data_IF_992989701158
#
_entry.id   IF_992989701158
#
_cell.length_a   1.000
_cell.length_b   1.000
_cell.length_c   1.000
_cell.angle_alpha   90.00
_cell.angle_beta   90.00
_cell.angle_gamma   90.00
#
_symmetry.space_group_name_H-M   'P 1'
#
loop_
_entity.id
_entity.type
_entity.pdbx_description
1 polymer ?
#
# COMPACT_ATOMS: atom_id res chain seq x y z
N UNK A 1 25.22 3.83 -9.04
CA UNK A 1 24.82 2.84 -8.08
C UNK A 1 24.46 1.78 -7.94
N UNK A 2 24.89 0.80 -7.70
CA UNK A 2 24.83 -0.84 -7.62
C UNK A 2 23.98 -1.08 -6.36
N UNK A 3 22.61 -1.74 -6.69
CA UNK A 3 22.06 -2.22 -5.62
C UNK A 3 22.19 -2.63 -4.55
N UNK A 4 23.32 -3.93 -4.54
CA UNK A 4 23.93 -4.43 -4.02
C UNK A 4 24.42 -3.90 -2.63
N UNK A 5 25.03 -3.02 -3.32
CA UNK A 5 25.76 -2.37 -2.49
C UNK A 5 25.07 -1.30 -1.73
N UNK A 6 23.43 -1.06 -1.50
CA UNK A 6 23.00 -0.47 -0.41
C UNK A 6 21.90 -1.68 0.35
N UNK A 7 22.43 -2.29 0.01
CA UNK A 7 21.73 -3.90 0.87
C UNK A 7 22.95 -3.49 2.41
N UNK A 8 22.12 -3.39 3.51
CA UNK A 8 22.53 -3.48 4.71
C UNK A 8 22.05 -5.68 5.28
N UNK A 9 23.24 -6.17 5.87
CA UNK A 9 22.93 -7.68 5.84
C UNK A 9 21.62 -7.73 7.62
N UNK A 10 20.80 -8.03 7.68
CA UNK A 10 19.94 -8.45 8.91
C UNK A 10 20.73 -8.49 10.08
N UNK A 11 21.95 -9.28 10.45
CA UNK A 11 22.77 -9.20 11.28
C UNK A 11 23.29 -7.73 11.48
N UNK A 12 23.60 -6.93 10.82
CA UNK A 12 23.89 -5.49 10.79
C UNK A 12 23.18 -4.10 10.82
N UNK A 13 21.35 -4.49 10.37
CA UNK A 13 20.68 -3.77 10.46
C UNK A 13 20.41 -2.82 11.54
N UNK A 14 20.27 -3.84 12.86
CA UNK A 14 19.93 -2.94 14.03
C UNK A 14 20.85 -1.62 14.48
N UNK A 15 21.72 -1.46 14.08
CA UNK A 15 22.83 -0.67 14.25
C UNK A 15 22.16 0.40 12.90
N UNK A 16 21.34 0.47 12.24
CA UNK A 16 21.12 1.76 11.26
C UNK A 16 19.77 1.97 11.24
N UNK A 17 18.99 0.44 12.12
CA UNK A 17 17.00 0.27 12.30
C UNK A 17 16.50 1.67 12.19
N UNK A 18 17.16 2.64 13.88
CA UNK A 18 16.15 3.93 14.18
C UNK A 18 16.68 4.96 13.07
N UNK A 19 18.06 4.97 12.69
CA UNK A 19 18.01 6.20 12.33
C UNK A 19 17.50 6.09 10.73
N UNK A 20 17.38 5.20 10.15
CA UNK A 20 16.53 4.73 8.95
C UNK A 20 15.46 5.21 9.18
N UNK A 21 14.88 4.50 10.05
CA UNK A 21 13.21 4.60 10.04
C UNK A 21 12.70 5.77 10.49
N UNK A 22 13.41 6.87 11.28
CA UNK A 22 13.35 8.13 11.01
C UNK A 22 13.72 9.02 10.00
N UNK A 23 14.20 8.51 9.29
CA UNK A 23 14.09 9.00 7.77
C UNK A 23 13.54 9.04 6.70
N UNK A 24 12.73 7.44 6.84
CA UNK A 24 11.58 7.47 5.61
C UNK A 24 10.99 8.14 5.54
N UNK A 25 10.23 8.60 6.42
CA UNK A 25 8.63 9.56 6.21
C UNK A 25 9.37 10.94 5.19
N UNK A 26 10.46 11.43 5.58
CA UNK A 26 11.55 12.47 4.51
C UNK A 26 11.79 12.36 3.59
N UNK A 27 12.05 11.02 3.09
CA UNK A 27 12.92 10.69 1.90
C UNK A 27 11.60 10.43 1.21
N UNK A 28 10.48 9.22 1.65
CA UNK A 28 9.23 9.44 0.79
C UNK A 28 8.42 10.74 0.30
N UNK A 29 8.65 11.71 1.31
CA UNK A 29 8.31 13.34 0.87
C UNK A 29 9.58 14.04 -0.65
N UNK A 30 10.56 13.62 0.05
CA UNK A 30 11.38 13.68 -1.77
C UNK A 30 10.71 12.88 -2.65
N UNK A 31 10.59 12.22 -2.38
CA UNK A 31 10.35 10.72 -3.74
C UNK A 31 8.93 11.52 -4.78
N UNK A 32 7.95 11.51 -3.22
CA UNK A 32 6.63 12.13 -3.88
C UNK A 32 6.86 13.38 -4.47
N UNK A 33 7.45 14.40 -4.25
CA UNK A 33 7.92 15.72 -4.92
C UNK A 33 8.49 15.76 -6.16
N UNK A 34 9.32 14.32 -6.26
CA UNK A 34 10.00 14.44 -7.64
C UNK A 34 9.19 13.80 -8.82
N UNK A 35 8.40 12.83 -7.96
CA UNK A 35 6.94 12.32 -9.02
C UNK A 35 6.04 13.29 -9.58
N UNK A 36 5.49 14.40 -8.63
CA UNK A 36 5.06 15.52 -8.87
C UNK A 36 5.56 16.36 -10.09
N UNK A 37 6.69 16.59 -10.16
CA UNK A 37 7.82 17.31 -10.87
C UNK A 37 7.35 16.26 -12.60
N UNK A 38 7.31 15.09 -12.55
CA UNK A 38 7.55 14.22 -13.47
C UNK A 38 6.83 13.90 -14.12
N UNK A 39 4.77 14.06 -13.27
CA UNK A 39 3.74 13.90 -13.84
C UNK A 39 3.04 15.03 -14.36
N UNK A 40 3.08 15.84 -13.60
CA UNK A 40 2.65 17.33 -14.47
C UNK A 40 2.54 17.81 -15.62
N UNK A 41 4.30 17.44 -16.46
CA UNK A 41 4.58 17.55 -18.14
C UNK A 41 3.48 16.76 -18.57
N UNK A 42 3.52 15.73 -18.61
CA UNK A 42 2.95 14.34 -19.18
C UNK A 42 1.54 14.49 -18.95
N UNK A 43 0.71 15.78 -17.90
CA UNK A 43 -0.92 15.11 -18.05
C UNK A 43 -1.01 14.33 -17.08
N UNK A 44 -0.14 13.75 -16.45
CA UNK A 44 -0.91 12.31 -15.44
C UNK A 44 -1.47 13.52 -14.32
N UNK A 45 -2.35 12.75 -13.75
CA UNK A 45 -3.53 13.56 -12.51
C UNK A 45 -2.71 12.61 -11.62
N UNK A 46 -2.28 13.05 -10.36
CA UNK A 46 -1.81 11.81 -9.47
C UNK A 46 -2.74 11.23 -9.05
N UNK A 47 -4.38 11.72 -8.74
CA UNK A 47 -5.34 11.02 -7.89
C UNK A 47 -5.78 10.14 -9.11
N UNK A 48 -5.81 10.08 -10.83
CA UNK A 48 -6.19 9.61 -11.67
C UNK A 48 -5.67 8.02 -11.69
N UNK A 49 -4.54 8.28 -11.63
CA UNK A 49 -3.65 6.79 -11.62
C UNK A 49 -2.91 6.36 -11.40
N UNK A 50 -2.75 6.97 -9.94
CA UNK A 50 -1.85 6.46 -9.02
C UNK A 50 -2.27 5.78 -7.27
N UNK A 51 -2.43 4.98 -6.82
CA UNK A 51 -2.70 4.19 -5.36
C UNK A 51 -1.08 5.22 -4.89
N UNK A 52 -1.42 6.25 -4.09
CA UNK A 52 -0.03 6.38 -3.55
C UNK A 52 -0.18 5.99 -1.92
N UNK A 53 0.60 5.18 -1.68
CA UNK A 53 0.97 4.81 -0.07
C UNK A 53 2.37 5.03 0.37
N UNK A 54 1.76 6.07 1.68
CA UNK A 54 3.32 6.06 2.08
C UNK A 54 3.17 5.33 3.40
N UNK A 55 4.04 4.69 3.91
CA UNK A 55 3.92 3.91 5.45
C UNK A 55 4.44 4.52 6.08
N UNK A 56 3.18 4.69 7.41
CA UNK A 56 3.38 4.72 8.72
C UNK A 56 3.02 3.97 9.45
N UNK A 57 3.83 3.52 10.36
CA UNK A 57 3.26 2.28 11.50
C UNK A 57 4.35 1.12 11.92
N UNK A 58 4.27 0.55 13.17
CA UNK A 58 5.02 -0.42 13.38
C UNK A 58 5.18 -1.62 12.82
N UNK A 59 4.42 -1.57 11.97
CA UNK A 59 4.59 -3.12 10.79
C UNK A 59 5.59 -3.18 9.58
N UNK A 60 6.36 -3.94 9.38
CA UNK A 60 7.34 -3.66 8.02
C UNK A 60 6.14 -4.12 7.20
N UNK A 61 6.09 -3.02 6.30
CA UNK A 61 5.72 -3.02 4.65
C UNK A 61 6.86 -3.67 3.91
N UNK A 62 6.46 -4.37 2.90
CA UNK A 62 7.51 -5.00 1.77
C UNK A 62 7.85 -3.30 0.97
N UNK A 63 7.18 -2.42 0.99
CA UNK A 63 7.37 -0.79 0.21
C UNK A 63 7.28 0.52 0.85
N UNK A 64 7.73 1.05 0.92
CA UNK A 64 7.82 2.45 1.32
C UNK A 64 6.56 3.25 0.52
N UNK A 65 6.60 3.07 -0.99
CA UNK A 65 5.60 3.95 -1.62
C UNK A 65 4.90 3.19 -2.76
N UNK A 66 4.00 2.98 -2.94
CA UNK A 66 3.54 2.35 -4.72
C UNK A 66 2.68 3.44 -5.26
N UNK A 67 2.79 3.19 -6.97
CA UNK A 67 1.86 3.99 -8.06
C UNK A 67 1.48 3.28 -8.99
N UNK A 68 0.27 3.71 -9.39
CA UNK A 68 0.19 2.73 -10.41
C UNK A 68 0.36 3.83 -12.05
N UNK A 69 0.67 3.15 -12.97
CA UNK A 69 0.83 3.75 -14.45
C UNK A 69 0.83 2.85 -15.61
N UNK A 70 -0.40 3.27 -16.08
CA UNK A 70 -0.78 2.57 -17.05
C UNK A 70 -1.53 1.41 -16.29
N UNK A 71 -0.72 -0.03 -17.03
CA UNK A 71 -1.53 -1.58 -16.44
C UNK A 71 -0.65 -1.75 -16.03
N UNK A 72 0.70 -1.15 -15.10
CA UNK A 72 1.51 -1.49 -14.51
C UNK A 72 1.71 -0.95 -12.68
N UNK A 73 2.09 -1.54 -11.81
CA UNK A 73 2.18 -1.12 -10.45
C UNK A 73 3.34 -1.36 -9.97
N UNK A 74 3.77 -0.32 -9.34
CA UNK A 74 5.66 0.06 -9.13
C UNK A 74 5.58 0.20 -7.75
N UNK A 75 6.28 -0.81 -7.11
CA UNK A 75 6.65 -0.82 -5.74
C UNK A 75 7.50 -0.39 -5.17
N UNK A 76 7.99 0.32 -4.31
CA UNK A 76 9.04 1.14 -3.95
C UNK A 76 9.74 1.40 -2.94
N UNK A 77 11.26 0.88 -2.86
CA UNK A 77 11.79 0.77 -1.37
C UNK A 77 12.81 2.30 -1.79
N UNK A 78 12.87 2.94 -0.51
CA UNK A 78 13.56 3.91 -0.49
C UNK A 78 15.57 3.53 -0.01
N UNK A 79 16.35 4.06 -1.05
CA UNK A 79 17.51 3.59 -0.30
C UNK A 79 18.47 5.17 -0.16
N UNK A 80 18.84 5.14 1.62
CA UNK A 80 18.81 6.90 1.80
C UNK A 80 20.09 6.70 1.98
N UNK A 81 20.40 7.59 1.33
CA UNK A 81 22.32 8.30 1.91
C UNK A 81 21.46 9.54 3.28
N UNK A 82 22.24 9.86 4.22
CA UNK A 82 22.77 10.15 5.15
C UNK A 82 22.19 9.70 6.08
N UNK A 83 22.42 8.16 6.34
CA UNK A 83 22.21 7.94 7.71
C UNK A 83 23.59 7.30 8.78
N UNK A 84 23.31 7.61 9.61
CA UNK A 84 24.23 7.98 10.69
C UNK A 84 25.26 6.52 10.59
N UNK A 85 26.47 6.82 10.77
CA UNK A 85 27.29 5.66 10.65
C UNK A 85 27.36 5.10 8.87
N UNK A 86 26.31 5.17 8.18
CA UNK A 86 26.54 5.29 6.67
C UNK A 86 27.75 5.99 5.58
N UNK A 87 28.46 4.85 5.04
CA UNK A 87 29.34 5.89 3.98
C UNK A 87 28.57 5.64 2.54
N UNK A 88 27.23 5.38 2.68
CA UNK A 88 26.77 4.95 1.26
C UNK A 88 25.44 5.21 1.87
N UNK A 89 24.19 5.34 0.34
CA UNK A 89 23.00 4.53 0.67
C UNK A 89 22.47 3.36 1.59
N UNK A 90 21.64 3.22 2.27
CA UNK A 90 21.03 1.93 2.54
C UNK A 90 19.89 1.59 2.66
N UNK A 91 19.52 0.15 2.46
CA UNK A 91 18.36 -0.41 2.89
C UNK A 91 18.33 -1.42 3.83
N UNK A 92 17.49 -1.73 4.17
CA UNK A 92 17.09 -3.30 4.78
C UNK A 92 17.42 -4.50 3.93
N UNK A 93 17.85 -5.62 3.96
CA UNK A 93 18.33 -6.79 3.48
C UNK A 93 16.46 -7.39 3.46
N UNK A 94 16.43 -7.59 4.49
CA UNK A 94 14.79 -8.47 4.86
C UNK A 94 13.25 -7.52 4.11
N UNK A 95 13.76 -6.09 3.98
CA UNK A 95 12.57 -5.48 3.47
C UNK A 95 12.90 -5.53 1.60
N UNK A 96 13.89 -5.54 1.49
CA UNK A 96 14.38 -5.51 0.00
C UNK A 96 13.96 -7.17 -0.36
N UNK A 97 14.05 -8.34 0.28
CA UNK A 97 13.63 -9.47 0.12
C UNK A 97 12.26 -9.64 0.06
N UNK A 98 11.57 -8.87 1.13
CA UNK A 98 10.05 -9.18 1.34
C UNK A 98 9.45 -8.29 -0.46
N UNK A 99 9.90 -7.07 -0.52
CA UNK A 99 9.90 -6.54 -1.88
C UNK A 99 9.59 -7.03 -3.10
N UNK A 100 10.74 -8.06 -2.94
CA UNK A 100 11.22 -8.90 -4.26
C UNK A 100 9.85 -10.21 -4.33
N UNK A 101 9.73 -10.57 -3.25
CA UNK A 101 9.28 -11.69 -3.01
C UNK A 101 7.53 -11.48 -3.49
N UNK A 102 6.75 -10.42 -2.49
CA UNK A 102 5.85 -10.11 -2.95
C UNK A 102 5.16 -9.37 -4.06
N UNK A 103 6.22 -8.48 -4.85
CA UNK A 103 6.24 -8.82 -6.29
C UNK A 103 6.02 -9.42 -7.15
N UNK A 104 6.59 -10.12 -6.98
CA UNK A 104 6.36 -11.63 -7.71
C UNK A 104 5.17 -11.92 -8.01
N UNK A 105 5.11 -12.32 -6.46
CA UNK A 105 3.39 -12.69 -6.27
C UNK A 105 2.32 -12.38 -6.51
N UNK A 106 2.67 -10.96 -6.68
CA UNK A 106 1.28 -10.20 -7.11
C UNK A 106 1.19 -9.45 -8.34
N UNK A 107 2.30 -9.77 -8.97
CA UNK A 107 2.87 -9.33 -10.39
C UNK A 107 2.89 -7.72 -10.29
N UNK A 108 3.79 -7.09 -9.48
CA UNK A 108 3.93 -6.13 -9.28
C UNK A 108 5.27 -5.26 -9.80
N UNK A 109 5.36 -4.43 -10.26
CA UNK A 109 7.48 -3.97 -10.54
C UNK A 109 7.67 -3.22 -9.78
N UNK A 110 9.18 -4.14 -9.20
CA UNK A 110 9.80 -3.24 -7.79
C UNK A 110 10.86 -2.38 -7.98
N UNK A 111 10.64 -1.74 -7.48
CA UNK A 111 12.39 -0.48 -7.52
C UNK A 111 12.49 -0.11 -6.53
N UNK A 112 13.92 0.56 -6.88
CA UNK A 112 14.56 1.00 -5.79
C UNK A 112 14.93 2.91 -6.30
N UNK A 113 14.31 3.38 -5.16
CA UNK A 113 14.59 4.94 -5.32
C UNK A 113 15.63 5.08 -4.32
N UNK A 114 17.19 5.86 -4.93
CA UNK A 114 18.31 6.40 -4.30
C UNK A 114 17.46 7.82 -3.89
N UNK A 115 18.06 8.15 -2.89
CA UNK A 115 17.71 9.47 -2.00
C UNK A 115 19.23 9.87 -1.46
N UNK A 116 19.23 11.20 -1.36
CA UNK A 116 19.98 12.31 -0.66
C UNK A 116 19.28 13.07 0.32
N UNK A 117 18.87 12.49 1.68
CA UNK A 117 18.28 13.24 2.51
C UNK A 117 18.88 14.52 2.74
N UNK A 118 20.02 14.75 2.72
CA UNK A 118 20.66 15.64 2.94
C UNK A 118 20.95 16.84 2.09
N UNK A 119 20.56 16.49 0.86
CA UNK A 119 20.37 17.68 -0.07
C UNK A 119 18.50 17.80 -0.38
N UNK A 120 18.19 17.08 0.23
CA UNK A 120 16.63 16.41 -0.12
C UNK A 120 16.03 16.28 -1.95
N UNK A 121 16.91 15.60 -2.57
CA UNK A 121 17.00 15.25 -3.50
C UNK A 121 16.93 13.95 -4.38
N UNK A 122 16.69 13.34 -5.50
CA UNK A 122 17.27 12.23 -5.91
C UNK A 122 18.56 12.16 -6.00
N UNK A 123 18.93 10.73 -6.48
CA UNK A 123 20.29 10.67 -6.64
C UNK A 123 20.36 10.52 -8.12
N UNK A 124 19.59 10.22 -8.57
CA UNK A 124 19.57 9.50 -10.28
C UNK A 124 18.57 10.27 -10.78
N UNK A 125 18.85 10.57 -12.45
CA UNK A 125 18.23 11.51 -13.26
C UNK A 125 17.14 10.39 -13.66
N UNK A 126 15.95 11.12 -14.57
CA UNK A 126 14.96 10.80 -15.24
C UNK A 126 14.16 10.31 -14.23
N UNK A 127 13.55 9.26 -14.70
CA UNK A 127 12.24 8.65 -13.11
C UNK A 127 12.74 8.27 -11.75
N UNK A 128 14.40 8.60 -11.70
CA UNK A 128 14.64 8.30 -10.57
C UNK A 128 14.70 7.12 -9.58
N UNK A 129 14.77 6.21 -10.24
CA UNK A 129 14.63 4.61 -10.01
C UNK A 129 15.08 3.81 -10.51
N UNK A 130 15.54 2.79 -9.57
CA UNK A 130 16.24 1.42 -10.30
C UNK A 130 15.17 0.30 -10.13
N UNK A 131 14.79 -0.42 -11.94
CA UNK A 131 14.32 -1.61 -11.70
C UNK A 131 15.54 -2.66 -10.22
N UNK A 132 14.31 -3.30 -9.60
CA UNK A 132 15.09 -3.89 -8.30
C UNK A 132 15.48 -5.16 -8.85
N UNK A 133 15.21 -5.81 -10.17
CA UNK A 133 15.41 -6.94 -11.04
C UNK A 133 16.87 -6.89 -11.45
N UNK A 134 16.75 -5.89 -12.20
CA UNK A 134 18.05 -5.69 -13.28
C UNK A 134 18.78 -4.91 -13.00
N UNK A 135 18.32 -4.30 -11.71
CA UNK A 135 19.82 -3.07 -11.04
C UNK A 135 19.80 -1.59 -12.58
N UNK A 136 18.73 -1.32 -13.55
CA UNK A 136 18.84 -0.62 -14.67
C UNK A 136 18.24 0.57 -14.49
N UNK A 137 18.53 1.83 -14.45
CA UNK A 137 17.53 2.83 -14.43
C UNK A 137 16.03 2.59 -15.62
N UNK A 138 15.37 2.55 -14.65
CA UNK A 138 13.72 2.80 -15.16
C UNK A 138 13.50 3.69 -16.20
N UNK A 139 13.08 3.72 -16.90
CA UNK A 139 12.38 4.43 -18.24
C UNK A 139 11.06 4.19 -18.09
N UNK A 140 9.78 4.97 -17.60
CA UNK A 140 8.57 4.85 -17.58
C UNK A 140 7.88 4.73 -18.99
N UNK A 141 8.45 6.07 -19.60
CA UNK A 141 7.92 6.34 -20.83
C UNK A 141 8.32 5.18 -21.78
N UNK A 142 9.29 4.34 -21.52
CA UNK A 142 9.14 3.22 -22.98
C UNK A 142 8.49 2.18 -22.26
N UNK A 143 7.49 1.76 -20.73
CA UNK A 143 6.42 1.55 -20.77
C UNK A 143 5.55 0.96 -21.89
N UNK A 144 5.27 0.05 -22.65
CA UNK A 144 3.81 0.29 -22.88
C UNK A 144 3.12 -0.49 -22.33
N UNK A 145 1.39 0.04 -22.75
CA UNK A 145 0.22 -0.52 -21.69
C UNK A 145 0.15 -1.83 -22.63
N UNK A 146 0.66 -2.87 -22.26
CA UNK A 146 0.75 -4.74 -23.03
C UNK A 146 -1.06 -4.96 -22.99
N UNK A 147 -1.15 -4.84 -23.92
CA UNK A 147 -3.09 -5.26 -24.49
C UNK A 147 -3.13 -6.55 -23.79
N UNK A 148 -2.15 -6.92 -22.46
CA UNK A 148 -3.18 -8.09 -21.64
C UNK A 148 -3.67 -7.38 -21.01
N UNK A 149 -4.73 -8.29 -20.07
CA UNK A 149 -6.16 -7.67 -19.27
C UNK A 149 -5.18 -7.88 -17.68
N UNK A 150 -4.53 -7.28 -17.99
CA UNK A 150 -3.55 -7.40 -16.15
C UNK A 150 -4.58 -6.58 -15.65
N UNK A 151 -5.16 -7.54 -14.55
CA UNK A 151 -6.14 -7.28 -13.80
C UNK A 151 -5.83 -7.07 -12.06
N UNK A 152 -6.40 -6.64 -11.37
CA UNK A 152 -6.49 -6.23 -9.68
C UNK A 152 -6.04 -7.19 -9.28
N UNK A 153 -4.82 -7.32 -8.42
CA UNK A 153 -4.20 -8.35 -7.28
C UNK A 153 -5.20 -8.31 -6.66
N UNK A 154 -5.18 -9.27 -5.18
CA UNK A 154 -5.56 -9.46 -4.56
C UNK A 154 -5.14 -7.85 -3.31
N UNK A 155 -4.13 -8.03 -3.55
CA UNK A 155 -2.82 -6.91 -3.28
C UNK A 155 -3.96 -5.83 -2.95
N UNK A 156 -3.71 -5.24 -4.58
CA UNK A 156 -4.62 -4.37 -5.20
C UNK A 156 -6.34 -4.04 -4.68
N UNK A 157 -6.72 -4.63 -4.28
CA UNK A 157 -7.95 -4.46 -3.93
C UNK A 157 -7.84 -4.37 -2.00
N UNK A 158 -6.41 -4.92 -1.61
CA UNK A 158 -7.29 -4.66 -0.06
C UNK A 158 -6.44 -2.59 -0.39
N UNK A 159 -5.38 -2.52 -0.99
CA UNK A 159 -5.24 -1.49 -0.50
C UNK A 159 -5.87 -0.14 -1.31
N UNK A 160 -6.58 -0.46 -1.97
CA UNK A 160 -7.73 0.20 -2.75
C UNK A 160 -8.60 0.78 -1.36
N UNK A 161 -9.25 -0.77 -1.12
CA UNK A 161 -10.07 -0.66 0.39
C UNK A 161 -9.52 -0.10 1.48
N UNK A 162 -8.37 -0.14 1.93
CA UNK A 162 -7.42 1.07 3.37
C UNK A 162 -7.66 2.17 2.55
N UNK A 163 -7.10 2.44 1.50
CA UNK A 163 -7.29 3.94 1.14
C UNK A 163 -8.59 4.52 1.19
N UNK A 164 -9.68 4.42 0.51
CA UNK A 164 -10.67 4.40 1.02
C UNK A 164 -10.72 4.64 2.02
N UNK A 165 -11.18 3.90 2.91
CA UNK A 165 -11.28 3.62 4.35
C UNK A 165 -10.88 4.54 5.39
N UNK A 166 -9.44 4.79 4.51
CA UNK A 166 -8.57 6.08 5.31
C UNK A 166 -9.49 7.64 4.84
N UNK A 167 -9.66 7.96 3.35
CA UNK A 167 -10.01 8.78 3.05
C UNK A 167 -11.63 9.15 4.13
N UNK A 168 -12.26 8.45 4.21
CA UNK A 168 -13.59 8.46 4.84
C UNK A 168 -13.53 8.84 6.20
N UNK A 169 -12.44 8.60 7.02
CA UNK A 169 -12.22 8.78 8.59
C UNK A 169 -11.62 9.83 8.15
N UNK A 170 -10.88 10.71 7.12
CA UNK A 170 -10.08 12.26 7.26
C UNK A 170 -11.14 13.04 6.90
N UNK A 171 -12.09 12.50 6.34
CA UNK A 171 -13.40 13.68 5.85
C UNK A 171 -14.25 13.33 7.51
N UNK A 172 -14.03 12.72 8.03
CA UNK A 172 -15.16 12.37 9.54
C UNK A 172 -13.85 12.95 10.45
N UNK A 173 -13.19 14.02 10.31
CA UNK A 173 -12.23 14.55 11.23
C UNK A 173 -11.26 13.76 11.76
N UNK A 174 -10.98 12.19 11.52
CA UNK A 174 -9.75 11.69 12.29
C UNK A 174 -8.99 11.58 11.87
N UNK A 175 -7.30 12.68 12.30
CA UNK A 175 -6.55 12.71 11.53
C UNK A 175 -5.67 11.28 11.45
N UNK A 176 -4.73 11.96 10.86
CA UNK A 176 -3.38 10.90 10.02
C UNK A 176 -2.36 10.12 11.85
N UNK A 177 -2.29 11.12 12.59
CA UNK A 177 -1.90 10.77 14.09
C UNK A 177 -3.31 9.80 14.60
N UNK A 178 -3.98 9.51 14.53
CA UNK A 178 -5.22 8.74 15.11
C UNK A 178 -5.33 8.06 14.17
N UNK A 179 -4.68 7.39 13.50
CA UNK A 179 -4.86 5.80 12.47
C UNK A 179 -3.27 5.55 12.67
N UNK A 180 -4.08 4.19 12.56
CA UNK A 180 -2.64 3.14 12.37
C UNK A 180 -3.24 1.90 11.18
N UNK A 181 -2.74 1.67 10.02
CA UNK A 181 -2.98 0.33 9.10
C UNK A 181 -1.86 -0.07 8.82
N UNK A 182 -2.27 -1.95 8.19
CA UNK A 182 -1.42 -2.65 7.94
C UNK A 182 -1.74 -3.15 6.76
N UNK A 183 -1.10 -3.05 5.58
CA UNK A 183 -1.09 -3.57 4.14
C UNK A 183 -0.53 -4.71 3.95
N UNK A 184 -0.76 -5.97 4.89
CA UNK A 184 -0.04 -7.24 5.26
C UNK A 184 -1.01 -7.56 4.74
N UNK A 185 -1.46 -8.83 3.95
CA UNK A 185 -2.30 -9.60 3.22
C UNK A 185 -2.64 -10.69 4.23
N UNK A 186 -3.94 -11.05 4.67
CA UNK A 186 -4.07 -11.74 5.93
C UNK A 186 -4.36 -11.51 7.31
N UNK A 187 -3.75 -10.21 7.35
CA UNK A 187 -3.52 -9.43 8.58
C UNK A 187 -4.89 -8.99 9.29
N UNK A 188 -5.88 -8.92 10.20
CA UNK A 188 -6.99 -8.48 10.93
C UNK A 188 -6.35 -7.81 12.17
N UNK A 189 -7.41 -7.17 12.70
CA UNK A 189 -7.85 -5.85 11.75
C UNK A 189 -6.77 -5.32 11.03
N UNK A 190 -7.51 -4.41 9.85
CA UNK A 190 -5.92 -3.87 8.90
C UNK A 190 -6.32 -2.58 9.39
N UNK A 191 -6.77 -1.96 10.04
CA UNK A 191 -6.82 -0.45 10.60
C UNK A 191 -7.31 -0.41 11.90
N UNK A 192 -6.27 0.29 12.70
CA UNK A 192 -6.86 0.80 13.71
C UNK A 192 -7.04 2.81 14.03
N UNK A 193 -8.17 2.66 15.02
CA UNK A 193 -8.50 4.71 14.71
C UNK A 193 -8.58 4.64 16.16
N UNK A 194 -8.29 6.01 16.90
CA UNK A 194 -8.62 6.77 17.87
C UNK A 194 -9.47 8.23 17.87
N UNK A 195 -10.44 7.82 18.80
CA UNK A 195 -11.85 8.77 19.16
C UNK A 195 -11.04 9.61 19.97
N UNK A 196 -12.22 10.82 20.38
CA UNK A 196 -12.17 11.62 21.49
C UNK A 196 -10.72 11.74 22.49
N UNK A 197 -9.92 12.33 21.93
CA UNK A 197 -8.68 12.64 22.05
C UNK A 197 -7.62 11.14 22.73
N UNK A 198 -8.01 9.93 21.62
CA UNK A 198 -7.08 8.82 22.19
C UNK A 198 -8.07 8.06 23.25
N UNK A 199 -9.25 8.64 23.89
CA UNK A 199 -9.84 7.82 24.88
C UNK A 199 -10.30 6.38 24.49
N UNK A 200 -11.53 6.58 22.92
CA UNK A 200 -12.60 5.79 22.28
C UNK A 200 -11.02 5.07 21.38
N UNK A 201 -11.26 3.79 21.57
CA UNK A 201 -10.28 2.93 20.44
C UNK A 201 -11.15 2.18 19.56
N UNK A 202 -10.59 2.27 18.29
CA UNK A 202 -11.83 1.45 17.75
C UNK A 202 -10.58 0.79 16.51
N UNK A 203 -11.37 -0.46 15.76
CA UNK A 203 -10.62 -1.10 14.43
C UNK A 203 -11.59 -1.00 13.87
N UNK A 204 -11.13 -1.44 12.11
CA UNK A 204 -11.67 -1.69 11.29
C UNK A 204 -11.93 -3.33 10.56
N UNK A 205 -12.12 -4.16 10.38
CA UNK A 205 -11.35 -4.97 9.24
C UNK A 205 -12.80 -4.30 7.84
N UNK A 206 -11.82 -4.30 6.80
CA UNK A 206 -11.57 -4.12 5.88
C UNK A 206 -11.78 -5.50 4.52
N UNK A 207 -12.99 -5.34 4.24
CA UNK A 207 -13.25 -6.38 2.92
C UNK A 207 -13.09 -5.85 1.38
N UNK A 208 -12.38 -6.11 0.46
CA UNK A 208 -12.37 -5.41 -0.51
C UNK A 208 -12.31 -6.44 -1.39
N UNK A 209 -13.94 -6.51 -2.59
CA UNK A 209 -13.74 -7.61 -3.23
C UNK A 209 -14.68 -7.36 -4.99
N UNK A 210 -14.25 -7.02 -6.21
CA UNK A 210 -14.93 -7.12 -7.24
C UNK A 210 -15.93 -7.54 -6.97
N UNK A 211 -17.29 -6.39 -7.57
CA UNK A 211 -18.80 -6.58 -7.32
C UNK A 211 -19.58 -8.01 -6.96
N UNK A 212 -18.70 -9.12 -8.65
CA UNK A 212 -19.46 -10.27 -8.80
C UNK A 212 -19.25 -11.23 -7.76
N UNK A 213 -17.94 -10.90 -7.15
CA UNK A 213 -17.51 -12.30 -5.93
C UNK A 213 -18.04 -11.16 -4.49
N UNK A 214 -19.09 -10.24 -4.41
CA UNK A 214 -19.49 -9.91 -2.91
C UNK A 214 -20.00 -10.87 -2.42
N UNK A 215 -20.89 -12.46 -2.72
CA UNK A 215 -21.52 -12.80 -2.06
C UNK A 215 -19.97 -13.79 -1.44
N UNK A 216 -19.08 -14.01 -1.77
CA UNK A 216 -17.96 -15.38 -1.54
C UNK A 216 -17.63 -15.74 -0.06
N UNK A 217 -17.25 -16.30 0.82
CA UNK A 217 -17.23 -16.05 2.51
C UNK A 217 -15.91 -15.20 2.63
N UNK A 218 -16.07 -14.73 3.74
CA UNK A 218 -15.24 -14.05 4.34
C UNK A 218 -14.89 -14.46 5.78
N UNK A 219 -13.97 -14.91 5.87
CA UNK A 219 -13.26 -15.83 7.30
C UNK A 219 -12.65 -14.46 8.15
N UNK A 220 -13.30 -14.37 9.09
CA UNK A 220 -12.63 -13.70 10.81
C UNK A 220 -12.16 -14.42 11.47
N UNK A 221 -10.81 -14.06 12.35
CA UNK A 221 -10.50 -15.00 13.20
C UNK A 221 -11.10 -14.62 14.55
N UNK A 222 -11.36 -15.90 15.06
CA UNK A 222 -12.05 -15.77 16.78
C UNK A 222 -11.31 -14.80 17.15
N UNK A 223 -9.95 -15.33 17.65
CA UNK A 223 -8.66 -14.96 18.37
C UNK A 223 -8.91 -13.36 18.07
N UNK A 224 -8.91 -12.52 16.82
CA UNK A 224 -8.92 -11.17 16.56
C UNK A 224 -10.03 -10.41 17.97
N UNK A 225 -11.32 -11.20 17.38
CA UNK A 225 -12.33 -10.19 18.13
C UNK A 225 -12.52 -10.64 19.68
N UNK A 226 -11.78 -11.95 20.15
CA UNK A 226 -11.56 -12.15 21.34
C UNK A 226 -10.16 -11.07 21.96
N UNK A 227 -9.51 -10.89 21.64
CA UNK A 227 -8.08 -9.82 22.08
C UNK A 227 -8.58 -8.38 21.92
N UNK A 228 -9.86 -8.01 20.82
CA UNK A 228 -10.32 -6.49 20.83
C UNK A 228 -11.90 -6.70 21.16
N UNK A 229 -12.24 -7.24 22.44
CA UNK A 229 -13.45 -7.08 22.43
C UNK A 229 -13.78 -5.83 23.53
N UNK A 230 -12.75 -5.45 23.97
CA UNK A 230 -12.65 -4.03 24.71
C UNK A 230 -12.90 -2.75 23.81
N UNK A 231 -12.94 -3.16 22.42
CA UNK A 231 -12.04 -2.13 21.18
C UNK A 231 -13.78 -1.88 20.52
N UNK A 232 -13.87 -0.77 20.12
CA UNK A 232 -15.11 -1.04 18.73
C UNK A 232 -14.72 -1.43 17.90
N UNK A 233 -15.25 -2.26 17.40
CA UNK A 233 -15.14 -3.03 15.74
C UNK A 233 -16.41 -2.62 15.12
N UNK A 234 -15.57 -2.56 13.95
CA UNK A 234 -16.29 -2.65 12.39
C UNK A 234 -15.86 -2.97 11.52
N UNK A 235 -17.09 -3.35 10.65
CA UNK A 235 -16.75 -4.33 9.41
C UNK A 235 -17.18 -3.27 8.21
N UNK A 236 -16.36 -3.46 7.15
CA UNK A 236 -16.48 -2.61 6.23
C UNK A 236 -16.57 -3.19 4.92
N UNK A 237 -17.35 -3.50 4.09
CA UNK A 237 -17.44 -4.27 2.79
C UNK A 237 -17.65 -3.18 1.73
N UNK A 238 -16.31 -3.14 0.48
CA UNK A 238 -16.19 -2.35 -0.42
C UNK A 238 -15.99 -3.34 -1.33
N UNK A 239 -16.95 -3.17 -2.40
CA UNK A 239 -17.56 -3.77 -3.81
C UNK A 239 -16.85 -2.80 -4.90
N UNK A 240 -15.87 -3.26 -5.29
CA UNK A 240 -15.43 -2.60 -6.69
C UNK A 240 -16.24 -3.09 -7.96
N UNK A 241 -16.36 -1.65 -8.57
CA UNK A 241 -17.01 -2.09 -9.89
C UNK A 241 -16.44 -1.33 -10.84
N UNK A 242 -15.93 -1.67 -11.84
CA UNK A 242 -15.72 -0.86 -13.03
C UNK A 242 -16.27 0.08 -13.88
N UNK A 243 -15.75 1.26 -13.96
CA UNK A 243 -16.24 2.29 -14.75
C UNK A 243 -16.98 1.50 -16.23
N UNK A 244 -16.39 0.48 -17.18
CA UNK A 244 -16.09 0.15 -18.38
C UNK A 244 -17.12 -1.22 -18.78
N UNK A 245 -18.37 -0.78 -18.90
CA UNK A 245 -19.55 -1.81 -18.84
C UNK A 245 -19.73 -2.90 -19.97
N UNK A 246 -18.48 -2.42 -21.05
CA UNK A 246 -18.15 -3.32 -22.31
C UNK A 246 -17.65 -4.74 -21.93
N UNK A 247 -16.79 -4.61 -20.72
CA UNK A 247 -15.82 -5.99 -20.67
C UNK A 247 -16.95 -7.00 -19.95
N UNK A 248 -17.12 -8.24 -20.65
CA UNK A 248 -17.76 -9.39 -20.23
C UNK A 248 -17.03 -10.04 -19.18
N UNK A 249 -16.29 -9.65 -18.38
CA UNK A 249 -15.78 -10.03 -17.30
C UNK A 249 -16.41 -10.11 -16.13
N UNK A 250 -17.71 -9.63 -16.08
CA UNK A 250 -18.94 -9.65 -14.90
C UNK A 250 -18.63 -9.36 -13.61
N UNK A 251 -18.16 -8.02 -13.58
CA UNK A 251 -17.40 -7.81 -12.17
C UNK A 251 -16.90 -8.56 -10.95
N UNK A 252 -16.31 -9.84 -11.97
CA UNK A 252 -15.37 -10.85 -11.11
C UNK A 252 -13.92 -10.48 -11.10
N UNK A 253 -13.24 -9.38 -11.77
CA UNK A 253 -12.32 -8.88 -12.14
C UNK A 253 -12.33 -7.85 -12.47
N UNK A 254 -11.42 -6.72 -12.43
CA UNK A 254 -11.16 -5.30 -12.70
C UNK A 254 -9.77 -5.33 -13.47
N UNK A 255 -9.88 -4.83 -14.48
CA UNK A 255 -8.76 -4.54 -15.45
C UNK A 255 -8.22 -3.31 -14.64
N UNK A 256 -6.56 -3.34 -14.93
CA UNK A 256 -5.71 -2.19 -14.03
C UNK A 256 -5.58 -0.71 -15.09
N UNK A 257 -6.01 -0.65 -15.95
CA UNK A 257 -6.28 0.14 -16.56
C UNK A 257 -8.07 1.16 -16.45
N UNK A 258 -8.68 0.19 -15.94
CA UNK A 258 -9.98 0.60 -15.91
C UNK A 258 -10.71 1.71 -14.56
N UNK A 259 -11.22 2.66 -14.94
CA UNK A 259 -11.34 3.64 -13.87
C UNK A 259 -12.74 2.69 -13.02
N UNK A 260 -12.43 2.85 -11.78
CA UNK A 260 -13.44 2.48 -10.62
C UNK A 260 -14.63 3.38 -10.57
N UNK A 261 -15.55 3.06 -10.23
CA UNK A 261 -16.73 4.37 -9.09
C UNK A 261 -16.32 4.24 -7.57
N UNK A 262 -16.20 5.63 -7.13
CA UNK A 262 -16.05 5.68 -5.60
C UNK A 262 -17.07 4.58 -4.92
N UNK A 263 -16.79 3.63 -3.93
CA UNK A 263 -17.53 3.18 -3.47
C UNK A 263 -18.32 3.63 -2.18
N UNK A 264 -19.17 3.59 -1.90
CA UNK A 264 -20.17 3.87 -0.58
C UNK A 264 -19.50 3.17 0.53
N UNK A 265 -19.28 3.82 1.36
CA UNK A 265 -18.73 3.18 2.72
C UNK A 265 -19.63 3.14 3.93
N UNK A 266 -19.98 1.75 4.06
CA UNK A 266 -20.80 2.03 5.66
C UNK A 266 -19.67 1.15 6.58
N UNK A 267 -19.87 1.87 7.84
CA UNK A 267 -19.07 1.43 9.47
C UNK A 267 -19.81 0.53 9.77
N UNK A 268 -20.12 -0.84 9.60
CA UNK A 268 -21.36 -1.48 10.60
C UNK A 268 -20.77 -2.09 11.23
N UNK A 269 -21.30 -1.65 12.80
CA UNK A 269 -20.47 -2.67 14.00
C UNK A 269 -20.53 -4.23 13.77
N UNK A 270 -19.13 -4.96 14.17
CA UNK A 270 -18.77 -6.38 13.85
C UNK A 270 -20.01 -6.78 14.27
N UNK A 271 -20.24 -6.81 15.50
CA UNK A 271 -21.39 -7.71 15.95
C UNK A 271 -22.72 -7.82 15.20
N UNK A 272 -23.04 -6.95 14.68
CA UNK A 272 -24.48 -6.68 13.37
C UNK A 272 -23.93 -6.96 12.28
N UNK A 273 -22.64 -7.00 11.92
CA UNK A 273 -22.60 -7.17 10.55
C UNK A 273 -22.38 -8.74 10.79
N UNK A 274 -21.62 -9.91 11.69
CA UNK A 274 -21.71 -10.92 11.45
C UNK A 274 -22.73 -11.71 11.87
N UNK A 275 -24.30 -10.95 12.32
CA UNK A 275 -25.51 -11.26 12.36
C UNK A 275 -26.29 -11.23 10.99
N UNK A 276 -25.58 -10.17 10.07
CA UNK A 276 -26.68 -9.98 8.95
C UNK A 276 -25.87 -10.57 7.79
N UNK A 277 -24.68 -10.43 7.62
CA UNK A 277 -23.97 -10.70 6.37
C UNK A 277 -23.85 -12.10 6.91
N UNK A 278 -24.07 -12.99 5.60
CA UNK A 278 -24.55 -14.47 5.39
C UNK A 278 -23.34 -15.25 5.09
N UNK A 279 -22.68 -14.60 4.36
CA UNK A 279 -21.41 -15.04 3.87
C UNK A 279 -19.78 -14.27 4.94
N UNK A 280 -20.17 -14.09 5.86
CA UNK A 280 -19.12 -14.10 7.01
C UNK A 280 -18.65 -15.27 7.94
N UNK A 281 -18.03 -16.05 7.83
CA UNK A 281 -17.10 -17.06 9.01
C UNK A 281 -16.43 -16.79 10.18
N UNK A 282 -17.09 -17.29 11.20
CA UNK A 282 -15.62 -17.15 12.46
C UNK A 282 -15.02 -18.22 12.30
N UNK A 283 -13.89 -18.44 12.42
CA UNK A 283 -12.81 -19.18 12.50
C UNK A 283 -11.94 -19.41 13.23
N UNK A 284 -11.83 -20.63 14.27
CA UNK A 284 -10.90 -20.69 14.88
C UNK A 284 -9.33 -20.92 14.22
N UNK A 285 -8.57 -20.13 14.67
CA UNK A 285 -7.09 -20.30 14.38
C UNK A 285 -6.07 -19.61 15.77
#
# INVERSE_FOLDING_TARGET
MKIETCIVPQDKWSHFEESYENLVPAACDVAMQSFEELFEPRGIQFTETMLWRKFYGDVPSFQHLCFRYKNKVFSIILAIYGVEGANAAIMSEHEFDTLIAECRKYNLTPCVFPVDIANRCPVLDGWHMLDALTNKPLDIDEITDDQGLDVWSEWEFNNFGLTEVAKCLLQNGIGIPEMKWFDMMGYEPQMYFWTDNGATKNYVIVRTVPAGLANEEYMISKRVLEDLQDWNGYYVDIKVCSMWNDLNFQDMQICRIAPVYQPELSFEPIDEAIKNHKNIRIIDE
#
